data_IF_746350513332
#
_entry.id   IF_746350513332
#
_cell.length_a   1.000
_cell.length_b   1.000
_cell.length_c   1.000
_cell.angle_alpha   90.00
_cell.angle_beta   90.00
_cell.angle_gamma   90.00
#
_symmetry.space_group_name_H-M   'P 1'
#
loop_
_entity.id
_entity.type
_entity.pdbx_description
1 polymer ?
#
# COMPACT_ATOMS: atom_id res chain seq x y z
N UNK A 1 93.37 4.69 9.96
CA UNK A 1 92.67 4.52 8.78
C UNK A 1 90.88 3.62 9.42
N UNK A 2 90.42 4.40 9.33
CA UNK A 2 88.78 4.12 9.97
C UNK A 2 87.89 4.53 8.54
N UNK A 3 87.25 3.34 8.16
CA UNK A 3 86.08 3.69 7.14
C UNK A 3 85.01 3.82 8.04
N UNK A 4 84.52 5.13 7.98
CA UNK A 4 82.84 5.53 8.33
C UNK A 4 82.39 4.79 7.16
N UNK A 5 81.04 3.74 7.80
CA UNK A 5 80.14 3.28 6.87
C UNK A 5 79.00 4.24 7.23
N UNK A 6 78.17 5.28 6.37
CA UNK A 6 77.29 5.55 6.12
C UNK A 6 75.90 4.57 5.92
N UNK A 7 74.88 4.07 6.70
CA UNK A 7 73.93 3.90 6.30
C UNK A 7 72.74 4.55 6.19
N UNK A 8 72.53 4.66 4.44
CA UNK A 8 71.12 5.54 4.42
C UNK A 8 69.69 4.35 4.88
N UNK A 9 69.32 4.90 5.93
CA UNK A 9 67.53 4.53 5.96
C UNK A 9 66.95 5.02 5.12
N UNK A 10 66.04 4.24 4.00
CA UNK A 10 65.14 5.37 3.50
C UNK A 10 63.82 5.00 4.12
N UNK A 11 63.50 5.96 4.49
CA UNK A 11 62.35 6.01 5.08
C UNK A 11 60.93 6.11 4.40
N UNK A 12 60.32 4.73 4.29
CA UNK A 12 59.42 4.84 3.38
C UNK A 12 57.59 5.18 4.22
N UNK A 13 57.65 6.31 3.52
CA UNK A 13 56.58 6.94 3.88
C UNK A 13 55.24 6.22 3.21
N UNK A 14 54.75 5.40 3.99
CA UNK A 14 53.48 4.55 3.57
C UNK A 14 52.29 5.79 4.02
N UNK A 15 51.72 6.84 2.85
CA UNK A 15 51.04 7.64 2.66
C UNK A 15 49.33 6.70 3.22
N UNK A 16 48.60 6.52 3.92
CA UNK A 16 47.63 6.01 4.73
C UNK A 16 46.51 6.73 3.65
N UNK A 17 46.25 6.55 2.40
CA UNK A 17 45.17 6.88 1.79
C UNK A 17 44.19 7.58 2.81
N UNK A 18 42.92 8.24 2.83
CA UNK A 18 42.27 8.13 3.49
C UNK A 18 40.90 7.85 2.93
N UNK A 19 40.53 6.77 3.38
CA UNK A 19 39.38 5.88 2.48
C UNK A 19 38.61 6.86 2.00
N UNK A 20 38.54 6.43 0.19
CA UNK A 20 37.76 7.46 -0.52
C UNK A 20 36.13 7.61 -0.35
N UNK A 21 35.72 8.79 0.37
CA UNK A 21 34.18 8.55 0.67
C UNK A 21 32.96 7.58 -0.39
N UNK A 22 33.77 7.25 -1.62
CA UNK A 22 32.73 6.48 -2.11
C UNK A 22 33.90 4.86 -2.62
N UNK A 23 33.57 4.01 -2.40
CA UNK A 23 33.95 2.59 -2.07
C UNK A 23 33.78 2.29 -3.80
N UNK A 24 34.72 1.50 -4.46
CA UNK A 24 34.68 0.62 -5.82
C UNK A 24 33.36 0.28 -5.66
N UNK A 25 33.01 -0.35 -7.12
CA UNK A 25 31.77 -0.70 -7.43
C UNK A 25 31.59 -2.20 -7.08
N UNK A 26 30.49 -2.67 -6.17
CA UNK A 26 30.44 -3.97 -5.86
C UNK A 26 29.32 -4.69 -7.00
N UNK A 27 29.98 -5.28 -7.74
CA UNK A 27 29.62 -5.87 -9.08
C UNK A 27 28.63 -5.04 -9.15
N UNK A 28 26.84 -4.98 -9.22
CA UNK A 28 26.08 -4.60 -9.63
C UNK A 28 26.11 -3.21 -8.92
N UNK A 29 26.25 -3.00 -7.56
CA UNK A 29 26.06 -1.80 -6.72
C UNK A 29 27.24 -0.63 -6.54
N UNK A 30 26.58 0.76 -6.54
CA UNK A 30 27.51 1.44 -7.09
C UNK A 30 28.05 1.97 -5.16
N UNK A 31 27.12 1.29 -4.09
CA UNK A 31 27.14 1.99 -3.25
C UNK A 31 26.84 0.63 -1.69
N UNK A 32 27.51 0.81 -0.98
CA UNK A 32 27.49 -0.12 0.20
C UNK A 32 27.83 0.04 1.62
N UNK A 33 27.03 0.30 2.74
CA UNK A 33 26.93 1.13 4.17
C UNK A 33 26.02 0.25 4.69
N UNK A 34 26.05 0.80 5.85
CA UNK A 34 25.73 1.00 6.96
C UNK A 34 24.43 2.67 7.30
N UNK A 35 23.21 2.03 7.73
CA UNK A 35 21.93 3.11 7.49
C UNK A 35 21.89 2.82 9.40
N UNK A 36 22.24 4.14 10.06
CA UNK A 36 22.07 3.90 11.67
C UNK A 36 23.25 3.84 12.28
N UNK A 37 23.57 3.16 13.59
CA UNK A 37 24.76 2.36 14.16
C UNK A 37 23.96 0.92 14.41
N UNK A 38 24.12 0.29 13.50
CA UNK A 38 23.70 -1.32 13.49
C UNK A 38 25.41 -1.19 14.33
N UNK A 39 25.31 -1.35 15.90
CA UNK A 39 26.37 -1.38 16.03
C UNK A 39 26.37 -2.30 17.16
N UNK A 40 26.81 -3.17 16.81
CA UNK A 40 27.70 -3.73 17.86
C UNK A 40 29.25 -3.70 18.26
N UNK A 41 29.67 -3.81 19.14
CA UNK A 41 31.24 -4.15 18.92
C UNK A 41 31.82 -5.46 18.19
N UNK A 42 30.73 -6.16 17.79
CA UNK A 42 31.15 -7.03 16.63
C UNK A 42 31.82 -6.74 15.03
N UNK A 43 31.40 -5.69 14.60
CA UNK A 43 31.67 -5.04 13.64
C UNK A 43 30.52 -3.90 12.70
N UNK A 44 31.28 -3.30 11.67
CA UNK A 44 30.29 -2.80 11.13
C UNK A 44 29.73 -4.16 9.37
N UNK A 45 28.44 -3.69 8.69
CA UNK A 45 28.21 -4.55 7.58
C UNK A 45 29.09 -4.48 6.54
N UNK A 46 28.40 -5.57 5.80
CA UNK A 46 29.76 -5.02 4.07
C UNK A 46 28.63 -6.06 3.07
N UNK A 47 28.80 -5.35 2.21
CA UNK A 47 28.50 -6.52 0.77
C UNK A 47 30.19 -7.29 0.10
N UNK A 48 29.72 -8.32 -0.29
CA UNK A 48 30.77 -8.88 -0.79
C UNK A 48 30.38 -9.19 -2.38
N UNK A 49 30.83 -8.98 -2.95
CA UNK A 49 30.48 -9.89 -4.56
C UNK A 49 30.89 -11.71 -4.69
N UNK A 50 30.56 -12.52 -4.60
CA UNK A 50 30.70 -13.93 -4.69
C UNK A 50 30.47 -14.27 -6.13
N UNK A 51 29.95 -14.20 -6.87
CA UNK A 51 29.40 -15.16 -8.42
C UNK A 51 29.06 -13.79 -9.15
N UNK A 52 28.20 -13.72 -10.48
CA UNK A 52 27.78 -12.87 -11.57
C UNK A 52 26.19 -13.22 -10.65
N UNK A 53 25.43 -12.19 -9.91
CA UNK A 53 24.56 -11.92 -9.58
C UNK A 53 23.91 -12.06 -8.26
N UNK A 54 25.07 -12.90 -7.44
CA UNK A 54 25.48 -13.20 -6.31
C UNK A 54 26.07 -12.75 -5.38
N UNK A 55 25.46 -12.81 -3.97
CA UNK A 55 26.20 -11.77 -2.86
C UNK A 55 25.68 -12.08 -1.79
N UNK A 56 26.90 -12.12 -0.82
CA UNK A 56 26.91 -12.08 0.78
C UNK A 56 26.46 -10.86 1.20
N UNK A 57 25.99 -10.48 2.03
CA UNK A 57 25.63 -9.14 2.74
C UNK A 57 26.02 -9.77 4.30
N UNK A 58 26.60 -9.22 4.92
CA UNK A 58 26.88 -9.28 6.30
C UNK A 58 26.18 -8.09 7.35
N UNK A 59 25.30 -7.80 7.87
CA UNK A 59 24.60 -6.96 8.99
C UNK A 59 24.20 -7.42 9.94
N UNK A 60 24.13 -6.45 10.45
CA UNK A 60 23.97 -5.88 12.04
C UNK A 60 22.44 -4.87 12.15
N UNK A 61 22.02 -4.53 13.26
CA UNK A 61 20.98 -3.68 13.27
C UNK A 61 19.55 -4.12 13.51
N UNK A 62 18.79 -3.00 14.78
CA UNK A 62 17.73 -3.29 16.08
C UNK A 62 16.93 -4.02 14.99
N UNK A 63 16.43 -3.12 13.45
CA UNK A 63 15.39 -3.49 12.84
C UNK A 63 15.55 -2.67 11.43
N UNK A 64 14.19 -3.09 10.82
CA UNK A 64 13.58 -1.75 9.53
C UNK A 64 12.61 -1.58 10.28
N UNK A 65 11.98 -0.82 11.54
CA UNK A 65 10.68 -0.56 11.81
C UNK A 65 10.88 0.35 12.51
N UNK A 66 9.76 0.85 12.90
CA UNK A 66 9.66 2.04 13.97
C UNK A 66 9.86 2.99 13.07
N UNK A 67 10.32 4.28 14.28
CA UNK A 67 10.70 5.92 13.01
C UNK A 67 12.19 5.85 12.90
N UNK A 68 13.00 4.70 13.23
CA UNK A 68 14.33 5.22 12.56
C UNK A 68 14.92 3.37 12.07
N UNK A 69 15.25 3.43 11.37
CA UNK A 69 16.40 1.73 11.13
C UNK A 69 17.14 1.63 11.48
N UNK A 70 17.84 0.90 10.91
CA UNK A 70 19.03 0.05 11.79
C UNK A 70 19.85 -1.38 10.88
N UNK A 71 20.66 -0.95 9.39
CA UNK A 71 20.33 -2.05 8.81
C UNK A 71 21.70 -2.17 7.74
N UNK A 72 22.40 -2.85 6.91
CA UNK A 72 23.31 -2.84 6.18
C UNK A 72 22.78 -2.35 4.56
N UNK A 73 23.01 -1.74 3.88
CA UNK A 73 22.62 -1.55 2.39
C UNK A 73 22.95 -0.99 1.36
N UNK A 74 23.21 -2.28 0.42
CA UNK A 74 23.36 -2.03 -0.53
C UNK A 74 22.97 -1.84 -2.00
N UNK A 75 23.36 -0.44 -2.37
CA UNK A 75 22.48 0.20 -3.33
C UNK A 75 22.70 0.99 -4.61
N UNK A 76 22.17 1.55 -5.05
CA UNK A 76 22.16 2.42 -6.33
C UNK A 76 21.54 3.58 -6.18
N UNK A 77 21.56 4.66 -6.61
CA UNK A 77 20.94 6.00 -7.43
C UNK A 77 20.35 5.77 -8.46
N UNK A 78 19.32 5.68 -8.50
CA UNK A 78 18.69 5.38 -9.68
C UNK A 78 17.07 6.71 -9.98
N UNK A 79 16.96 6.69 -11.13
CA UNK A 79 16.10 7.93 -11.31
C UNK A 79 14.72 7.03 -12.62
N UNK A 80 13.68 7.38 -12.73
CA UNK A 80 12.70 7.01 -13.68
C UNK A 80 12.24 5.48 -13.29
N UNK A 81 11.44 4.90 -14.21
CA UNK A 81 10.95 3.18 -13.88
C UNK A 81 12.17 2.56 -13.84
N UNK A 82 12.33 1.97 -12.38
CA UNK A 82 12.92 0.79 -12.29
C UNK A 82 12.71 -0.14 -11.42
N UNK A 83 12.94 -0.94 -11.82
CA UNK A 83 12.95 -2.40 -10.75
C UNK A 83 14.00 -2.75 -10.01
N UNK A 84 14.45 -3.40 -8.70
CA UNK A 84 15.06 -3.86 -8.39
C UNK A 84 14.61 -4.96 -7.91
N UNK A 85 15.40 -6.52 -8.19
CA UNK A 85 15.29 -7.95 -7.84
C UNK A 85 16.07 -8.69 -7.09
N UNK A 86 16.33 -9.16 -6.24
CA UNK A 86 17.08 -10.52 -5.78
C UNK A 86 16.26 -11.63 -5.45
N UNK A 87 16.49 -13.00 -5.17
CA UNK A 87 16.40 -14.33 -4.56
C UNK A 87 16.68 -13.76 -3.14
N UNK A 88 16.14 -14.43 -2.20
CA UNK A 88 16.16 -14.06 -0.82
C UNK A 88 16.68 -15.63 -0.28
N UNK A 89 18.21 -15.40 0.60
CA UNK A 89 18.54 -16.47 1.46
C UNK A 89 19.97 -16.36 2.49
N UNK A 90 20.38 -16.90 3.16
CA UNK A 90 20.52 -16.93 4.18
C UNK A 90 22.45 -18.31 4.07
N UNK A 91 23.12 -17.50 4.59
CA UNK A 91 24.37 -18.11 4.03
C UNK A 91 24.70 -18.76 6.25
N UNK A 92 24.99 -18.42 6.76
CA UNK A 92 25.34 -18.15 8.39
C UNK A 92 23.85 -17.89 8.91
N UNK A 93 23.56 -18.66 10.12
CA UNK A 93 22.28 -18.39 10.69
C UNK A 93 23.65 -18.47 12.19
N UNK A 94 23.18 -17.34 13.08
CA UNK A 94 22.68 -16.62 13.84
C UNK A 94 22.12 -15.68 14.05
N UNK A 95 21.38 -15.10 15.37
CA UNK A 95 20.01 -14.09 15.17
C UNK A 95 18.98 -14.03 15.64
N UNK A 96 17.99 -13.20 15.07
CA UNK A 96 16.65 -13.22 15.45
C UNK A 96 15.86 -13.52 14.34
N UNK A 97 14.85 -14.73 14.34
CA UNK A 97 14.05 -15.35 13.48
C UNK A 97 13.47 -14.03 12.73
N UNK A 98 13.45 -12.86 13.71
CA UNK A 98 12.91 -11.83 12.67
C UNK A 98 13.62 -10.97 11.84
N UNK A 99 14.88 -11.29 11.30
CA UNK A 99 16.21 -11.21 10.98
C UNK A 99 15.50 -10.97 9.04
N UNK A 100 15.95 -9.93 8.89
CA UNK A 100 15.05 -9.41 7.28
C UNK A 100 16.18 -9.63 5.88
N UNK A 101 16.02 -10.27 4.84
CA UNK A 101 16.21 -9.78 3.53
C UNK A 101 15.40 -8.94 2.97
N UNK A 102 15.42 -7.76 1.99
CA UNK A 102 14.51 -6.74 2.15
C UNK A 102 15.09 -6.57 0.18
N UNK A 103 14.11 -6.17 -0.73
CA UNK A 103 14.36 -4.87 -1.68
C UNK A 103 13.61 -4.08 -1.12
N UNK A 104 14.27 -2.63 -1.09
CA UNK A 104 13.91 -1.40 -0.53
C UNK A 104 14.26 0.08 -1.84
N UNK A 105 13.70 0.86 -1.41
CA UNK A 105 13.58 2.18 -2.13
C UNK A 105 13.09 3.01 -1.02
N UNK A 106 14.34 4.16 -0.94
CA UNK A 106 14.81 5.16 -0.21
C UNK A 106 14.88 6.25 -1.03
N UNK A 107 13.92 7.62 0.09
CA UNK A 107 14.96 8.98 -0.51
C UNK A 107 16.18 9.40 -0.08
N UNK A 108 16.84 8.75 1.07
CA UNK A 108 18.34 9.11 1.40
C UNK A 108 18.45 8.12 2.55
N UNK A 109 19.95 8.27 2.99
CA UNK A 109 20.28 7.00 3.75
C UNK A 109 19.71 7.63 5.40
N UNK A 110 19.44 8.17 5.75
CA UNK A 110 18.72 8.85 7.02
C UNK A 110 17.68 7.74 8.11
N UNK A 111 18.17 7.35 9.18
CA UNK A 111 17.06 6.31 9.39
C UNK A 111 15.90 6.59 9.23
N UNK A 112 15.46 7.54 9.08
CA UNK A 112 13.56 8.11 9.53
C UNK A 112 13.55 8.27 7.96
N UNK A 113 13.91 8.29 7.03
CA UNK A 113 14.07 8.24 5.35
C UNK A 113 12.66 7.51 5.24
N UNK A 114 11.79 8.30 4.24
CA UNK A 114 10.84 7.63 3.62
C UNK A 114 11.36 6.18 2.58
N UNK A 115 10.98 5.20 2.97
CA UNK A 115 10.67 3.78 2.63
C UNK A 115 9.71 3.49 1.92
N UNK A 116 10.20 2.21 0.97
CA UNK A 116 9.19 0.93 0.41
C UNK A 116 10.24 -0.17 0.32
N UNK A 117 9.50 -1.30 0.47
CA UNK A 117 9.93 -2.34 0.86
C UNK A 117 9.26 -3.74 0.46
N UNK A 118 10.17 -4.68 -0.22
CA UNK A 118 9.83 -6.07 0.14
C UNK A 118 10.58 -6.52 0.68
N UNK A 119 10.21 -7.45 1.76
CA UNK A 119 10.36 -7.99 2.93
C UNK A 119 10.43 -9.12 3.00
N UNK A 120 11.36 -10.70 3.24
CA UNK A 120 10.89 -11.79 3.95
C UNK A 120 12.24 -11.95 5.01
N UNK A 121 11.73 -12.81 6.15
CA UNK A 121 11.94 -13.42 7.29
C UNK A 121 12.79 -13.96 6.94
N UNK A 122 13.74 -14.57 8.20
CA UNK A 122 14.37 -15.50 8.14
C UNK A 122 13.50 -16.40 8.61
N UNK A 123 13.12 -17.44 8.02
CA UNK A 123 12.02 -18.73 8.29
C UNK A 123 12.56 -20.00 8.85
N UNK A 124 13.43 -19.53 10.12
CA UNK A 124 14.08 -20.69 10.50
C UNK A 124 13.31 -21.33 11.99
N UNK A 125 13.32 -22.54 12.48
CA UNK A 125 12.30 -22.87 13.28
C UNK A 125 13.28 -22.95 14.53
N UNK A 126 13.73 -21.92 15.05
CA UNK A 126 14.64 -21.44 16.40
C UNK A 126 13.73 -20.90 17.38
N UNK A 127 12.50 -20.48 17.11
CA UNK A 127 11.51 -19.93 18.00
C UNK A 127 11.12 -20.87 19.05
N UNK A 128 11.63 -20.83 20.19
CA UNK A 128 11.08 -21.79 21.48
C UNK A 128 9.70 -21.65 21.51
N UNK A 129 9.25 -20.93 21.09
CA UNK A 129 7.21 -20.67 21.48
C UNK A 129 6.72 -21.06 20.51
N UNK A 130 7.18 -20.75 19.23
CA UNK A 130 6.42 -21.00 17.61
C UNK A 130 6.85 -22.31 16.96
N UNK A 131 6.03 -23.49 17.08
CA UNK A 131 6.41 -24.35 16.09
C UNK A 131 5.60 -24.52 14.91
N UNK A 132 5.72 -22.54 14.06
CA UNK A 132 5.79 -22.69 12.52
C UNK A 132 6.61 -21.92 12.12
N UNK A 133 7.07 -22.32 10.87
CA UNK A 133 7.99 -21.87 9.82
C UNK A 133 7.51 -20.85 9.42
N UNK A 134 7.78 -19.61 10.19
CA UNK A 134 7.68 -18.74 9.04
C UNK A 134 8.43 -18.20 7.52
N UNK A 135 7.49 -18.60 6.96
CA UNK A 135 7.75 -18.13 5.50
C UNK A 135 6.77 -16.97 5.37
N UNK A 136 7.32 -15.60 5.69
CA UNK A 136 6.35 -14.63 5.33
C UNK A 136 6.94 -13.90 4.59
N UNK A 137 6.43 -13.19 3.54
CA UNK A 137 6.69 -11.61 3.14
C UNK A 137 5.73 -10.71 3.48
N UNK A 138 6.03 -9.30 3.19
CA UNK A 138 5.51 -8.86 3.33
C UNK A 138 5.96 -6.97 2.50
N UNK A 139 5.02 -6.35 2.65
CA UNK A 139 5.55 -4.87 1.92
C UNK A 139 5.45 -4.08 3.20
N UNK A 140 6.61 -3.21 3.50
CA UNK A 140 7.06 -2.76 4.60
C UNK A 140 7.00 -0.70 4.15
N UNK A 141 6.41 0.04 4.68
CA UNK A 141 5.55 1.03 4.53
C UNK A 141 6.34 2.45 5.16
N UNK A 142 7.38 3.18 4.95
CA UNK A 142 7.37 4.81 5.56
C UNK A 142 7.26 5.45 4.76
N UNK A 143 5.78 6.19 4.60
CA UNK A 143 5.56 7.35 3.69
C UNK A 143 5.52 8.81 3.77
N UNK A 144 6.07 8.71 5.29
CA UNK A 144 6.19 10.27 5.78
C UNK A 144 7.67 10.35 6.86
N UNK A 145 9.09 11.11 6.36
CA UNK A 145 9.87 11.15 7.10
C UNK A 145 10.33 11.03 8.44
N UNK A 146 10.53 10.11 9.32
CA UNK A 146 10.55 10.03 11.16
C UNK A 146 9.31 9.60 11.66
N UNK A 147 8.05 9.12 10.62
CA UNK A 147 7.04 8.22 10.87
C UNK A 147 7.36 6.85 11.17
N UNK A 148 6.74 6.53 11.55
CA UNK A 148 6.30 4.93 12.03
C UNK A 148 6.48 4.02 10.78
N UNK A 149 7.29 3.34 10.72
CA UNK A 149 7.12 1.95 9.51
C UNK A 149 6.02 0.92 9.96
N UNK A 150 5.19 0.60 9.05
CA UNK A 150 3.76 -0.38 9.30
C UNK A 150 4.28 -1.31 8.18
N UNK A 151 3.43 -2.78 8.09
CA UNK A 151 3.67 -3.66 7.59
C UNK A 151 2.51 -2.76 7.05
N UNK A 152 2.36 -3.58 5.36
CA UNK A 152 1.23 -3.42 4.72
C UNK A 152 1.07 -4.68 4.58
N UNK A 153 0.48 -4.95 3.14
CA UNK A 153 0.04 -6.46 2.71
C UNK A 153 0.88 -7.74 3.10
N UNK A 154 0.36 -8.70 4.06
CA UNK A 154 1.57 -9.84 4.35
C UNK A 154 1.64 -10.82 4.13
N UNK A 155 2.00 -12.35 3.27
CA UNK A 155 1.75 -13.08 2.82
C UNK A 155 2.54 -14.26 3.74
N UNK A 156 1.27 -15.33 4.11
CA UNK A 156 2.42 -16.81 4.95
C UNK A 156 2.27 -17.45 3.91
N UNK A 157 3.01 -18.75 4.33
CA UNK A 157 2.97 -19.83 4.03
C UNK A 157 4.14 -20.45 2.60
N UNK A 158 4.61 -19.47 2.08
CA UNK A 158 5.90 -19.91 1.19
C UNK A 158 7.09 -19.13 1.02
N UNK A 159 8.53 -19.61 1.18
CA UNK A 159 9.30 -18.68 0.57
C UNK A 159 8.80 -18.45 -0.59
N UNK A 160 8.97 -16.80 -1.40
CA UNK A 160 9.54 -16.57 -2.53
C UNK A 160 10.62 -16.78 -3.18
N UNK A 161 10.53 -17.44 -4.47
CA UNK A 161 12.24 -17.71 -5.22
C UNK A 161 12.81 -16.09 -5.57
N UNK A 162 12.36 -15.24 -5.43
CA UNK A 162 12.23 -13.89 -5.64
C UNK A 162 11.48 -12.71 -5.42
N UNK A 163 12.23 -11.69 -4.61
CA UNK A 163 11.29 -10.33 -4.38
C UNK A 163 11.66 -9.33 -5.35
N UNK A 164 11.08 -8.25 -5.27
CA UNK A 164 11.39 -6.94 -6.16
C UNK A 164 10.85 -5.79 -4.97
N UNK A 165 11.43 -4.56 -5.54
CA UNK A 165 10.43 -3.29 -5.38
C UNK A 165 10.71 -2.63 -7.02
N UNK A 166 9.32 -1.97 -6.96
CA UNK A 166 9.75 -1.20 -8.01
C UNK A 166 9.01 0.37 -8.19
N UNK A 167 9.77 1.34 -8.79
CA UNK A 167 8.82 2.43 -9.04
C UNK A 167 8.43 2.65 -10.55
N UNK A 168 7.29 2.83 -10.75
CA UNK A 168 6.70 2.98 -12.10
C UNK A 168 6.45 4.16 -12.03
N UNK A 169 6.26 5.32 -13.06
CA UNK A 169 5.84 6.79 -13.42
C UNK A 169 4.66 6.33 -14.66
N UNK A 170 3.40 6.79 -14.65
CA UNK A 170 2.58 5.99 -15.74
C UNK A 170 1.78 6.86 -15.60
N UNK A 171 1.76 7.75 -16.85
CA UNK A 171 0.33 8.94 -17.20
C UNK A 171 0.52 10.06 -15.93
N UNK A 172 1.81 10.05 -15.58
CA UNK A 172 2.04 11.12 -14.27
C UNK A 172 1.68 10.77 -12.82
N UNK A 173 0.89 9.81 -12.88
CA UNK A 173 0.93 8.88 -11.80
C UNK A 173 2.33 8.27 -11.07
N UNK A 174 2.70 8.10 -9.88
CA UNK A 174 3.83 7.90 -9.39
C UNK A 174 3.83 6.57 -8.82
N UNK A 175 3.99 5.46 -8.73
CA UNK A 175 3.73 4.64 -8.29
C UNK A 175 4.84 3.89 -7.48
N UNK A 176 4.97 3.00 -6.43
CA UNK A 176 5.61 1.62 -5.61
C UNK A 176 4.99 0.42 -5.86
N UNK A 177 5.43 -0.61 -6.41
CA UNK A 177 4.75 -2.09 -6.37
C UNK A 177 6.24 -2.54 -5.16
N UNK A 178 5.38 -3.36 -4.64
CA UNK A 178 6.29 -4.64 -3.70
C UNK A 178 5.51 -6.04 -4.40
N UNK A 179 6.74 -6.71 -4.96
CA UNK A 179 6.18 -8.04 -5.77
C UNK A 179 7.25 -9.32 -5.01
N UNK A 180 6.72 -9.86 -5.54
CA UNK A 180 6.56 -11.84 -4.97
C UNK A 180 6.82 -12.47 -6.49
N UNK A 181 7.95 -13.66 -6.67
CA UNK A 181 7.83 -14.48 -7.27
C UNK A 181 8.38 -15.87 -6.86
N UNK A 182 6.74 -16.87 -7.14
CA UNK A 182 6.97 -18.09 -6.38
C UNK A 182 7.39 -19.35 -7.78
N UNK A 183 7.78 -18.55 -8.59
CA UNK A 183 8.15 -19.62 -9.73
C UNK A 183 7.19 -19.64 -10.69
N UNK A 184 6.25 -18.57 -11.00
CA UNK A 184 5.65 -18.51 -11.96
C UNK A 184 5.43 -17.04 -12.78
N UNK A 185 6.28 -16.38 -12.11
CA UNK A 185 6.60 -14.96 -12.78
C UNK A 185 5.82 -14.06 -11.53
N UNK A 186 6.07 -12.52 -12.07
CA UNK A 186 5.82 -11.60 -10.54
C UNK A 186 4.11 -11.61 -10.44
N UNK A 187 3.82 -11.61 -9.30
CA UNK A 187 2.55 -11.27 -8.59
C UNK A 187 2.45 -9.48 -7.42
N UNK A 188 1.64 -8.91 -8.23
CA UNK A 188 1.85 -7.82 -7.06
C UNK A 188 1.17 -8.32 -5.81
N UNK A 189 2.14 -7.74 -4.94
CA UNK A 189 2.18 -8.02 -3.25
C UNK A 189 1.52 -6.46 -2.65
N UNK A 190 1.71 -5.58 -3.34
CA UNK A 190 1.37 -4.26 -3.25
C UNK A 190 2.06 -3.39 -3.71
N UNK A 191 0.16 -2.14 -3.71
CA UNK A 191 0.85 -1.11 -5.07
C UNK A 191 0.57 0.02 -4.46
N UNK A 192 1.55 1.18 -4.17
CA UNK A 192 0.79 2.21 -3.35
C UNK A 192 1.51 3.59 -4.49
N UNK A 193 0.13 4.32 -4.47
CA UNK A 193 0.58 5.80 -5.18
C UNK A 193 1.45 6.62 -4.16
N UNK A 194 2.29 7.27 -4.99
CA UNK A 194 3.11 7.84 -3.81
C UNK A 194 4.00 9.51 -4.79
N UNK A 195 3.05 10.20 -4.74
CA UNK A 195 2.85 11.41 -5.43
C UNK A 195 4.28 12.41 -5.35
N UNK A 196 4.83 12.37 -4.06
CA UNK A 196 6.01 13.49 -3.39
C UNK A 196 7.35 12.65 -3.56
N UNK A 197 7.64 11.49 -4.16
CA UNK A 197 8.93 11.00 -3.74
C UNK A 197 9.78 12.17 -4.72
N UNK A 198 11.08 12.12 -4.82
CA UNK A 198 11.61 12.78 -6.20
C UNK A 198 12.20 11.91 -6.80
N UNK A 199 12.91 12.71 -7.96
CA UNK A 199 13.26 11.32 -9.06
C UNK A 199 14.34 10.57 -8.94
N UNK A 200 15.47 11.41 -8.20
CA UNK A 200 16.79 10.36 -7.60
C UNK A 200 16.44 9.74 -6.37
N UNK A 201 15.98 8.41 -6.06
CA UNK A 201 15.89 7.38 -4.96
C UNK A 201 17.35 6.82 -4.94
N UNK A 202 17.30 5.90 -3.65
CA UNK A 202 18.50 4.79 -3.60
C UNK A 202 17.66 3.49 -3.49
N UNK A 203 18.01 2.76 -4.46
CA UNK A 203 17.47 1.57 -4.52
C UNK A 203 18.34 0.40 -4.84
N UNK A 204 18.05 -1.09 -3.72
CA UNK A 204 18.80 -2.23 -3.68
C UNK A 204 18.13 -2.77 -2.17
N UNK A 205 19.30 -3.84 -1.98
CA UNK A 205 19.06 -4.95 -0.98
C UNK A 205 19.48 -4.23 0.22
N UNK A 206 18.44 -4.43 1.32
CA UNK A 206 19.06 -4.10 2.87
C UNK A 206 18.80 -5.34 3.88
N UNK A 207 19.26 -5.48 4.74
CA UNK A 207 19.53 -6.80 5.30
C UNK A 207 19.88 -6.30 7.04
N UNK A 208 18.84 -6.32 8.01
CA UNK A 208 19.16 -6.46 9.61
C UNK A 208 19.12 -7.29 10.04
N UNK A 209 19.93 -7.74 10.96
CA UNK A 209 20.01 -8.96 12.11
C UNK A 209 18.56 -9.01 12.82
N UNK A 210 18.10 -7.71 12.83
CA UNK A 210 17.20 -7.90 14.30
C UNK A 210 17.56 -8.16 15.36
N UNK A 211 18.98 -7.33 15.55
CA UNK A 211 19.73 -7.53 16.94
C UNK A 211 20.87 -6.74 17.06
N UNK A 212 21.26 -5.88 17.70
CA UNK A 212 22.29 -4.89 17.81
C UNK A 212 24.01 -5.89 18.31
N UNK A 213 23.39 -6.92 18.42
CA UNK A 213 24.68 -7.65 19.23
C UNK A 213 25.36 -8.92 18.20
N UNK A 214 24.17 -9.03 17.15
CA UNK A 214 24.79 -10.25 16.18
C UNK A 214 24.76 -9.68 15.11
N UNK A 215 25.88 -10.46 14.06
CA UNK A 215 25.76 -10.42 12.78
C UNK A 215 24.90 -11.75 11.94
N UNK A 216 23.94 -11.40 11.18
CA UNK A 216 24.16 -11.95 10.20
C UNK A 216 23.96 -12.01 8.93
N UNK A 217 24.36 -12.91 8.10
CA UNK A 217 25.18 -13.15 6.70
C UNK A 217 23.55 -13.66 5.74
N UNK A 218 23.41 -12.59 5.33
CA UNK A 218 22.41 -13.24 4.12
C UNK A 218 23.32 -13.23 2.47
N UNK A 219 22.65 -14.37 2.33
CA UNK A 219 23.13 -14.87 0.78
C UNK A 219 22.07 -14.52 0.27
N UNK A 220 22.04 -13.24 -1.21
CA UNK A 220 21.22 -12.88 -2.19
C UNK A 220 21.70 -13.73 -3.57
N UNK A 221 21.14 -14.09 -4.38
CA UNK A 221 21.21 -14.12 -5.38
C UNK A 221 20.45 -13.76 -6.13
N UNK A 222 20.28 -13.80 -8.05
CA UNK A 222 19.30 -13.28 -8.73
C UNK A 222 19.82 -12.16 -8.97
N UNK A 223 20.42 -11.15 -8.30
CA UNK A 223 20.47 -9.62 -8.06
C UNK A 223 20.49 -8.89 -9.77
N UNK A 224 19.38 -8.08 -9.99
CA UNK A 224 19.31 -7.05 -10.78
C UNK A 224 18.66 -5.68 -10.82
N UNK A 225 18.91 -5.23 -12.15
CA UNK A 225 18.23 -3.63 -11.50
C UNK A 225 17.61 -4.04 -13.30
N UNK A 226 16.00 -3.30 -13.53
CA UNK A 226 15.53 -4.07 -14.87
C UNK A 226 14.59 -1.94 -14.87
N UNK A 227 15.47 -1.59 -16.19
CA UNK A 227 14.98 -0.61 -16.60
C UNK A 227 13.23 -0.41 -16.95
N UNK A 228 12.26 0.52 -16.93
CA UNK A 228 11.56 0.68 -17.57
C UNK A 228 10.37 -0.73 -17.77
N UNK A 229 10.42 -1.40 -16.06
CA UNK A 229 9.66 -2.02 -15.41
C UNK A 229 8.32 -1.67 -16.03
N UNK A 230 7.18 -3.03 -16.79
CA UNK A 230 5.84 -2.58 -16.76
C UNK A 230 5.42 -2.83 -15.55
N UNK A 231 3.73 -2.37 -14.93
CA UNK A 231 3.16 -2.47 -13.84
C UNK A 231 2.48 -3.86 -13.68
N UNK A 232 2.67 -4.80 -12.71
CA UNK A 232 2.26 -5.83 -12.20
C UNK A 232 1.17 -6.09 -11.43
N UNK A 233 0.14 -6.72 -12.08
CA UNK A 233 -1.29 -7.40 -11.29
C UNK A 233 -1.86 -6.08 -10.99
N UNK A 234 -1.70 -5.13 -11.85
CA UNK A 234 -3.01 -3.99 -11.45
C UNK A 234 -4.51 -4.27 -12.52
N UNK A 235 -5.67 -4.41 -11.11
CA UNK A 235 -6.75 -4.34 -12.25
C UNK A 235 -7.00 -3.74 -12.98
N UNK A 236 -7.92 -4.65 -14.03
CA UNK A 236 -8.59 -3.84 -15.42
C UNK A 236 -10.56 -3.99 -14.66
N UNK A 237 -10.75 -2.50 -15.06
CA UNK A 237 -12.24 -2.74 -14.83
C UNK A 237 -13.21 -3.18 -16.12
N UNK A 238 -14.26 -3.24 -15.63
CA UNK A 238 -14.86 -3.58 -17.04
C UNK A 238 -15.50 -3.04 -18.38
N UNK A 239 -16.08 -3.47 -19.25
CA UNK A 239 -15.93 -2.41 -20.31
C UNK A 239 -17.00 -1.11 -20.04
N UNK A 240 -16.72 -0.42 -20.44
CA UNK A 240 -17.92 0.85 -20.74
C UNK A 240 -19.33 0.61 -20.91
N UNK A 241 -20.19 1.43 -19.81
CA UNK A 241 -21.50 0.90 -20.12
C UNK A 241 -22.26 1.51 -21.66
N UNK A 242 -23.07 0.60 -22.56
CA UNK A 242 -23.46 0.72 -23.60
C UNK A 242 -23.96 2.14 -23.65
N UNK A 243 -24.79 2.28 -22.57
CA UNK A 243 -25.85 3.55 -22.68
C UNK A 243 -25.19 4.72 -22.13
N UNK A 244 -25.73 5.89 -22.01
CA UNK A 244 -25.59 7.33 -21.61
C UNK A 244 -26.22 6.90 -20.01
N UNK A 245 -25.34 7.31 -18.64
CA UNK A 245 -25.90 8.13 -17.59
C UNK A 245 -26.82 9.11 -17.71
N UNK A 246 -27.47 8.83 -16.55
CA UNK A 246 -28.23 10.43 -16.40
C UNK A 246 -27.90 11.68 -16.72
N UNK A 247 -28.35 12.62 -16.76
CA UNK A 247 -27.56 14.42 -16.96
C UNK A 247 -27.97 14.52 -15.64
N UNK A 248 -28.00 13.92 -14.31
CA UNK A 248 -28.13 14.86 -13.32
C UNK A 248 -26.65 14.71 -12.80
N UNK A 249 -25.94 15.81 -12.43
CA UNK A 249 -24.18 15.84 -11.50
C UNK A 249 -24.63 14.83 -10.39
N UNK A 250 -23.35 14.14 -9.70
CA UNK A 250 -23.35 13.81 -8.62
C UNK A 250 -23.55 12.04 -8.56
N UNK A 251 -23.53 11.83 -7.29
CA UNK A 251 -23.72 10.77 -6.46
C UNK A 251 -24.96 10.86 -5.69
N UNK A 252 -25.80 9.47 -5.94
CA UNK A 252 -26.76 9.25 -5.64
C UNK A 252 -26.59 8.34 -3.99
N UNK A 253 -26.51 8.52 -2.40
CA UNK A 253 -26.18 8.27 -1.45
C UNK A 253 -27.48 8.11 -0.72
N UNK A 254 -27.46 6.99 -0.67
CA UNK A 254 -28.65 5.87 0.31
C UNK A 254 -27.99 4.96 1.34
N UNK A 255 -28.55 5.72 2.97
CA UNK A 255 -28.32 5.12 3.99
C UNK A 255 -29.56 4.66 4.71
N UNK A 256 -29.50 3.39 4.99
CA UNK A 256 -30.19 2.33 6.07
C UNK A 256 -29.66 1.58 6.96
N UNK A 257 -30.17 2.03 8.34
CA UNK A 257 -30.15 1.60 9.94
C UNK A 257 -30.13 -0.44 9.52
N UNK A 258 -29.54 -0.75 10.22
CA UNK A 258 -29.77 -2.07 10.77
C UNK A 258 -30.26 -2.32 11.73
N UNK A 259 -31.12 -2.85 12.15
CA UNK A 259 -32.29 -3.78 13.37
C UNK A 259 -31.52 -3.76 14.51
N UNK A 260 -30.31 -4.45 14.53
CA UNK A 260 -29.50 -4.53 15.73
C UNK A 260 -28.33 -4.29 15.91
N UNK A 261 -27.10 -3.97 16.34
CA UNK A 261 -25.54 -4.22 16.30
C UNK A 261 -24.73 -5.65 15.57
N UNK A 262 -25.69 -6.84 16.06
CA UNK A 262 -25.43 -7.88 15.54
C UNK A 262 -25.13 -7.97 14.06
N UNK A 263 -26.48 -7.20 13.14
CA UNK A 263 -26.56 -7.35 11.93
C UNK A 263 -25.29 -6.76 10.99
N UNK A 264 -24.83 -6.16 11.09
CA UNK A 264 -23.33 -5.59 11.09
C UNK A 264 -22.20 -6.50 11.02
N UNK A 265 -22.13 -7.43 12.55
CA UNK A 265 -20.96 -7.70 12.79
C UNK A 265 -20.19 -9.00 11.29
N UNK A 266 -20.76 -9.18 10.48
CA UNK A 266 -20.61 -9.85 9.19
C UNK A 266 -19.42 -9.30 8.72
N UNK A 267 -19.61 -7.46 8.99
CA UNK A 267 -18.65 -6.43 8.23
C UNK A 267 -19.47 -6.54 6.61
N UNK A 268 -18.61 -6.25 5.39
CA UNK A 268 -18.98 -5.88 3.61
C UNK A 268 -20.02 -7.06 3.49
N UNK A 269 -20.30 -8.47 4.30
CA UNK A 269 -21.14 -9.31 3.97
C UNK A 269 -22.76 -8.50 3.95
N UNK A 270 -22.64 -8.67 5.30
CA UNK A 270 -23.84 -8.15 5.89
C UNK A 270 -24.45 -6.49 5.50
N UNK A 271 -23.37 -5.93 5.24
CA UNK A 271 -23.87 -4.39 4.65
C UNK A 271 -24.28 -4.76 3.11
N UNK A 272 -23.74 -5.48 2.13
CA UNK A 272 -24.41 -5.58 1.03
C UNK A 272 -25.76 -6.09 0.78
N UNK A 273 -25.45 -7.21 1.85
CA UNK A 273 -27.19 -7.81 2.17
C UNK A 273 -28.10 -6.70 2.55
N UNK A 274 -27.83 -5.69 3.37
CA UNK A 274 -28.68 -5.09 3.75
C UNK A 274 -29.01 -3.82 2.54
N UNK A 275 -27.92 -3.28 2.28
CA UNK A 275 -28.26 -2.48 0.74
C UNK A 275 -28.62 -3.17 -0.26
N UNK A 276 -28.83 -3.94 -0.32
CA UNK A 276 -29.31 -4.57 -1.52
C UNK A 276 -30.82 -5.21 -1.30
N UNK A 277 -30.72 -5.65 0.01
CA UNK A 277 -32.33 -5.71 0.32
C UNK A 277 -33.01 -5.05 0.50
N UNK A 278 -33.00 -4.02 1.42
CA UNK A 278 -33.35 -2.80 1.91
C UNK A 278 -33.49 -1.45 1.35
N UNK A 279 -32.66 -1.01 0.28
CA UNK A 279 -32.06 0.56 -0.01
C UNK A 279 -32.75 0.44 -0.86
N UNK A 280 -33.72 0.31 -1.60
CA UNK A 280 -34.20 0.20 -3.01
C UNK A 280 -35.99 0.35 -2.48
N UNK A 281 -36.50 1.65 -1.90
CA UNK A 281 -37.30 2.26 -1.62
C UNK A 281 -37.72 2.13 -0.34
N UNK A 282 -36.76 1.67 0.80
CA UNK A 282 -36.90 1.68 2.35
C UNK A 282 -37.60 0.63 2.46
N UNK A 283 -37.37 -0.39 3.95
CA UNK A 283 -38.20 -1.12 4.20
C UNK A 283 -38.77 0.22 5.56
N UNK A 284 -40.62 -0.50 5.54
CA UNK A 284 -41.07 0.22 6.25
C UNK A 284 -41.27 0.19 7.57
N UNK A 285 -39.95 -0.92 8.37
CA UNK A 285 -39.65 -0.87 9.48
C UNK A 285 -38.17 -0.45 9.85
N UNK A 286 -37.49 0.33 8.84
CA UNK A 286 -35.95 0.57 8.97
C UNK A 286 -36.07 2.04 9.16
N UNK A 287 -35.18 2.73 9.37
CA UNK A 287 -34.37 4.38 9.26
C UNK A 287 -34.18 4.51 8.04
N UNK A 288 -34.34 4.72 6.92
CA UNK A 288 -33.87 4.81 5.55
C UNK A 288 -33.57 6.68 5.28
N UNK A 289 -32.66 7.37 4.77
CA UNK A 289 -32.59 7.95 3.75
C UNK A 289 -31.71 8.13 2.34
N UNK A 290 -32.18 9.35 1.61
CA UNK A 290 -31.10 9.44 0.55
C UNK A 290 -31.41 10.66 -0.06
N UNK A 291 -30.13 11.11 -0.71
CA UNK A 291 -30.00 12.28 -1.44
C UNK A 291 -29.21 12.35 -2.52
N UNK A 292 -28.74 13.12 -3.39
CA UNK A 292 -27.84 13.45 -4.37
C UNK A 292 -27.12 14.75 -3.98
N UNK A 293 -25.72 14.16 -3.66
CA UNK A 293 -24.46 15.21 -3.54
C UNK A 293 -23.70 14.95 -5.01
N UNK A 294 -23.29 16.34 -4.76
CA UNK A 294 -21.78 16.32 -5.99
C UNK A 294 -20.88 15.76 -5.79
N UNK A 295 -20.70 15.56 -5.03
CA UNK A 295 -18.67 15.05 -3.89
C UNK A 295 -19.64 14.01 -3.05
N UNK A 296 -18.88 13.22 -2.49
CA UNK A 296 -19.01 12.35 -1.17
C UNK A 296 -18.32 12.67 0.11
N UNK A 297 -19.03 13.61 1.00
CA UNK A 297 -18.18 13.96 1.81
C UNK A 297 -18.88 14.05 2.92
N UNK A 298 -18.95 13.41 3.88
CA UNK A 298 -19.95 12.63 4.82
C UNK A 298 -19.08 12.52 6.29
N UNK A 299 -19.80 13.58 7.16
CA UNK A 299 -19.10 13.23 8.80
C UNK A 299 -20.57 13.10 9.66
N UNK A 300 -19.79 12.23 10.28
CA UNK A 300 -20.55 12.28 11.87
C UNK A 300 -20.17 12.58 12.88
N UNK A 301 -19.42 11.86 13.01
CA UNK A 301 -17.85 12.32 14.43
C UNK A 301 -16.40 12.16 14.04
N UNK A 302 -16.31 11.90 12.83
CA UNK A 302 -14.69 11.65 12.59
C UNK A 302 -13.86 12.77 12.71
N UNK A 303 -12.75 12.36 12.08
CA UNK A 303 -11.38 12.87 12.56
C UNK A 303 -11.09 13.35 11.21
N UNK A 304 -11.75 13.14 9.63
CA UNK A 304 -10.46 13.47 8.40
C UNK A 304 -11.77 14.26 7.87
N UNK A 305 -11.22 15.48 7.11
CA UNK A 305 -12.18 16.20 6.34
C UNK A 305 -11.35 16.79 5.73
N UNK A 306 -12.17 16.78 4.27
CA UNK A 306 -11.89 18.10 3.34
C UNK A 306 -13.24 19.69 3.39
N UNK A 307 -13.34 19.64 4.46
CA UNK A 307 -14.05 20.56 4.76
C UNK A 307 -15.90 20.60 3.88
N UNK A 308 -16.60 21.75 4.39
CA UNK A 308 -18.03 21.57 3.80
C UNK A 308 -18.61 20.39 4.28
N UNK A 309 -18.17 19.48 5.32
CA UNK A 309 -19.20 17.95 5.66
C UNK A 309 -20.57 18.20 5.20
N UNK A 310 -21.18 16.87 5.34
CA UNK A 310 -22.55 16.84 5.50
C UNK A 310 -22.97 15.55 6.01
N UNK A 311 -23.87 15.15 6.89
CA UNK A 311 -24.50 14.48 7.68
C UNK A 311 -24.74 13.36 6.37
N UNK A 312 -24.98 12.05 6.90
CA UNK A 312 -25.60 10.60 6.58
C UNK A 312 -26.72 11.04 6.10
N UNK A 313 -27.47 10.84 4.78
CA UNK A 313 -28.92 11.20 4.84
C UNK A 313 -30.10 9.84 5.60
N UNK A 314 -30.71 10.19 6.39
CA UNK A 314 -31.28 9.81 6.93
C UNK A 314 -30.52 9.41 8.95
N UNK A 315 -29.93 9.53 8.78
CA UNK A 315 -29.10 9.60 10.48
C UNK A 315 -28.94 11.11 11.07
N UNK A 316 -29.73 11.89 11.37
CA UNK A 316 -29.21 12.49 12.41
C UNK A 316 -28.39 12.54 13.47
N UNK A 317 -26.95 12.95 13.44
CA UNK A 317 -25.80 13.20 14.53
C UNK A 317 -26.11 14.00 15.25
N UNK A 318 -27.82 14.91 15.64
CA UNK A 318 -27.66 15.73 16.28
C UNK A 318 -28.96 15.64 17.46
N UNK A 319 -29.90 14.90 16.72
CA UNK A 319 -31.36 14.33 17.17
C UNK A 319 -30.51 13.49 18.08
N UNK A 320 -30.34 13.73 19.17
CA UNK A 320 -30.31 12.57 20.90
C UNK A 320 -31.70 12.09 21.05
N UNK A 321 -32.43 11.14 20.95
CA UNK A 321 -33.49 10.45 21.49
C UNK A 321 -33.36 11.29 23.17
N UNK A 322 -34.51 11.75 23.63
CA UNK A 322 -34.62 12.41 24.86
C UNK A 322 -34.61 10.99 26.16
N UNK A 323 -34.27 9.87 25.53
CA UNK A 323 -34.45 8.96 26.86
C UNK A 323 -33.92 7.82 26.19
N UNK A 324 -32.57 7.57 26.44
CA UNK A 324 -31.48 6.45 25.71
C UNK A 324 -31.92 5.58 26.84
N UNK A 325 -32.38 3.97 26.44
CA UNK A 325 -31.49 2.81 27.26
C UNK A 325 -30.33 2.28 27.42
N UNK A 326 -29.97 2.76 28.45
CA UNK A 326 -28.48 2.44 28.48
C UNK A 326 -27.24 1.62 28.01
N UNK A 327 -26.78 2.29 27.06
CA UNK A 327 -25.67 1.45 25.96
C UNK A 327 -25.13 1.66 24.93
N UNK A 328 -26.19 2.82 24.05
CA UNK A 328 -25.92 2.97 22.53
C UNK A 328 -26.29 4.38 22.13
N UNK A 329 -25.11 4.86 21.36
CA UNK A 329 -25.30 6.17 20.52
C UNK A 329 -25.70 5.78 19.04
N UNK A 330 -27.25 6.29 19.04
CA UNK A 330 -28.45 6.26 17.96
C UNK A 330 -28.04 6.23 16.87
N UNK A 331 -26.93 6.63 16.39
CA UNK A 331 -25.83 6.93 15.25
C UNK A 331 -25.13 5.75 14.89
N UNK A 332 -25.21 5.04 15.06
CA UNK A 332 -24.51 3.31 15.07
C UNK A 332 -25.07 2.26 14.15
N UNK A 333 -24.82 1.34 13.77
CA UNK A 333 -25.35 0.48 13.00
C UNK A 333 -26.14 0.71 11.84
N UNK A 334 -25.48 1.38 10.55
CA UNK A 334 -25.98 1.34 9.47
C UNK A 334 -24.87 1.00 8.30
N UNK A 335 -25.55 0.85 6.91
CA UNK A 335 -24.69 0.71 5.70
C UNK A 335 -25.44 2.18 4.98
N UNK A 336 -24.37 2.49 4.46
CA UNK A 336 -24.57 3.52 3.11
C UNK A 336 -23.80 3.09 1.74
N UNK A 337 -24.97 3.38 1.15
CA UNK A 337 -24.53 2.79 -0.83
C UNK A 337 -24.54 3.84 -1.32
N UNK A 338 -23.31 3.85 -1.93
CA UNK A 338 -22.99 5.15 -2.72
C UNK A 338 -23.07 4.73 -4.05
N UNK A 339 -24.17 5.03 -5.39
CA UNK A 339 -23.79 5.03 -6.59
C UNK A 339 -24.11 6.10 -7.51
N UNK A 340 -22.86 5.74 -9.01
CA UNK A 340 -22.79 6.73 -9.77
C UNK A 340 -22.94 6.24 -11.30
N UNK A 341 -22.62 6.69 -12.19
CA UNK A 341 -21.54 6.82 -13.26
C UNK A 341 -20.46 7.49 -13.20
N UNK A 342 -19.33 7.08 -13.71
CA UNK A 342 -18.26 7.82 -13.57
C UNK A 342 -17.67 7.91 -15.14
N UNK A 343 -17.32 9.18 -15.77
CA UNK A 343 -16.59 9.21 -16.72
C UNK A 343 -14.79 8.85 -16.50
N UNK A 344 -14.44 8.27 -17.50
CA UNK A 344 -12.93 8.16 -17.16
C UNK A 344 -12.15 7.79 -18.90
N UNK A 345 -10.97 8.28 -18.74
CA UNK A 345 -10.06 8.11 -19.74
C UNK A 345 -9.65 6.78 -19.89
N UNK A 346 -9.05 6.54 -21.19
CA UNK A 346 -8.54 5.19 -21.09
C UNK A 346 -6.89 5.07 -20.71
N UNK A 347 -7.11 4.21 -19.70
CA UNK A 347 -5.65 3.80 -19.25
C UNK A 347 -5.62 3.94 -17.68
N UNK A 348 -4.49 4.39 -16.54
CA UNK A 348 -4.23 4.07 -15.31
C UNK A 348 -5.20 5.18 -14.70
N UNK A 349 -5.80 4.93 -13.59
CA UNK A 349 -6.67 5.92 -12.55
C UNK A 349 -6.49 5.32 -10.96
N UNK A 350 -6.22 6.32 -9.87
CA UNK A 350 -6.16 6.20 -8.63
C UNK A 350 -7.46 6.63 -8.17
N UNK A 351 -8.23 5.87 -7.59
CA UNK A 351 -9.48 6.47 -6.71
C UNK A 351 -9.29 5.35 -5.32
N UNK A 352 -10.29 6.24 -4.30
CA UNK A 352 -10.09 5.47 -2.97
C UNK A 352 -10.78 6.24 -2.27
N UNK A 353 -10.68 5.82 -0.78
CA UNK A 353 -11.96 6.43 0.19
C UNK A 353 -11.18 6.69 1.62
N UNK A 354 -11.56 7.48 2.28
CA UNK A 354 -11.17 7.76 3.75
C UNK A 354 -12.34 7.33 3.95
N UNK A 355 -12.60 6.02 5.66
CA UNK A 355 -13.73 6.10 5.96
C UNK A 355 -13.79 5.76 7.20
N UNK A 356 -14.55 5.36 8.33
CA UNK A 356 -14.72 4.71 9.64
C UNK A 356 -16.05 4.00 9.53
N UNK A 357 -16.61 2.74 9.52
CA UNK A 357 -15.74 1.67 9.69
C UNK A 357 -14.53 1.46 8.55
N UNK A 358 -15.15 1.41 7.70
CA UNK A 358 -14.45 0.57 5.96
C UNK A 358 -15.64 0.95 4.72
N UNK A 359 -15.24 1.03 3.82
CA UNK A 359 -15.78 1.53 2.69
C UNK A 359 -15.29 0.10 1.55
N UNK A 360 -15.74 -0.35 0.86
CA UNK A 360 -15.98 -1.44 -0.52
C UNK A 360 -15.59 -0.39 -1.83
N UNK A 361 -15.45 -0.06 -2.29
CA UNK A 361 -15.16 0.78 -3.75
C UNK A 361 -15.11 -0.36 -5.16
N UNK A 362 -16.19 0.03 -5.69
CA UNK A 362 -16.52 -1.07 -7.45
C UNK A 362 -16.48 0.00 -8.87
N UNK A 363 -15.64 -0.31 -9.17
CA UNK A 363 -16.44 0.45 -11.08
C UNK A 363 -16.08 -0.80 -11.83
N UNK A 364 -17.15 -0.41 -12.68
CA UNK A 364 -17.36 -1.28 -14.18
C UNK A 364 -17.85 -2.36 -13.63
N UNK A 365 -18.39 -2.65 -12.78
CA UNK A 365 -18.64 -4.02 -11.66
C UNK A 365 -17.69 -4.65 -11.54
N UNK A 366 -16.27 -3.96 -11.41
CA UNK A 366 -15.17 -5.00 -10.54
C UNK A 366 -14.82 -4.11 -9.31
N UNK A 367 -14.66 -5.00 -8.58
CA UNK A 367 -13.97 -4.30 -6.74
C UNK A 367 -12.64 -3.80 -7.40
N UNK A 368 -12.84 -2.73 -7.22
CA UNK A 368 -11.16 -2.04 -7.06
C UNK A 368 -10.13 -2.46 -6.13
N UNK A 369 -11.17 -1.93 -4.88
CA UNK A 369 -10.42 -2.13 -3.76
C UNK A 369 -11.07 -1.73 -2.34
N UNK A 370 -11.15 -1.78 -1.21
CA UNK A 370 -11.63 -1.86 0.30
C UNK A 370 -10.66 -0.91 1.27
N UNK A 371 -11.23 -0.03 2.04
CA UNK A 371 -10.65 -0.47 3.25
C UNK A 371 -10.33 -1.51 4.17
N UNK A 372 -9.92 -1.45 5.21
CA UNK A 372 -9.75 -3.04 6.00
C UNK A 372 -9.94 -2.17 7.65
N UNK A 373 -9.42 -1.39 7.88
CA UNK A 373 -9.40 -0.60 9.04
C UNK A 373 -10.37 1.00 8.99
N UNK A 374 -10.59 0.78 10.30
CA UNK A 374 -11.38 2.33 10.35
C UNK A 374 -10.30 3.44 10.55
N UNK A 375 -10.80 4.72 10.49
CA UNK A 375 -10.45 5.89 10.14
C UNK A 375 -8.74 6.12 9.42
N UNK A 376 -8.96 5.39 7.91
CA UNK A 376 -7.99 5.29 7.18
C UNK A 376 -8.61 5.67 5.68
N UNK A 377 -7.34 5.90 5.05
CA UNK A 377 -7.13 6.43 3.73
C UNK A 377 -6.54 5.23 2.78
N UNK A 378 -7.48 4.97 1.88
CA UNK A 378 -6.95 3.78 1.14
C UNK A 378 -7.26 4.35 -0.42
N UNK A 379 -6.02 4.18 -1.22
CA UNK A 379 -6.33 4.82 -2.53
C UNK A 379 -5.71 3.14 -3.23
N UNK A 380 -6.75 3.05 -4.30
CA UNK A 380 -6.75 2.06 -5.34
C UNK A 380 -6.34 2.26 -6.89
N UNK A 381 -5.54 1.75 -7.67
CA UNK A 381 -4.90 1.57 -8.46
C UNK A 381 -5.10 0.49 -9.47
N UNK A 382 -5.73 1.06 -10.75
CA UNK A 382 -6.65 0.29 -11.37
C UNK A 382 -6.53 1.28 -13.21
N UNK A 383 -6.78 0.08 -14.23
CA UNK A 383 -7.26 0.52 -15.32
C UNK A 383 -8.12 0.27 -16.10
N UNK A 384 -8.60 1.77 -16.45
CA UNK A 384 -9.61 1.62 -17.82
C UNK A 384 -9.30 1.21 -19.11
N UNK A 385 -10.22 0.15 -19.75
CA UNK A 385 -10.06 -0.37 -20.67
C UNK A 385 -10.14 0.69 -22.19
N UNK A 386 -10.82 1.72 -21.66
CA UNK A 386 -11.54 2.27 -23.16
C UNK A 386 -11.96 3.82 -21.92
N UNK A 387 -11.87 4.47 -22.80
CA UNK A 387 -12.42 5.99 -22.26
C UNK A 387 -13.93 5.87 -22.50
N UNK A 388 -14.87 6.55 -21.66
CA UNK A 388 -16.14 5.98 -21.42
C UNK A 388 -16.76 6.66 -20.10
N UNK A 389 -17.85 6.38 -20.07
CA UNK A 389 -18.54 6.14 -18.73
C UNK A 389 -18.88 4.67 -17.88
N UNK A 390 -18.51 4.66 -16.69
CA UNK A 390 -18.81 3.10 -16.17
C UNK A 390 -19.32 3.08 -14.97
N UNK A 391 -20.13 1.68 -14.55
CA UNK A 391 -20.66 1.70 -13.12
C UNK A 391 -19.88 2.47 -11.68
N UNK A 392 -20.32 2.83 -11.16
CA UNK A 392 -19.66 3.68 -9.93
C UNK A 392 -20.68 2.87 -8.99
N UNK A 393 -20.03 2.41 -7.77
CA UNK A 393 -20.58 1.56 -6.81
C UNK A 393 -19.61 1.42 -5.44
N UNK A 394 -19.91 2.47 -4.29
CA UNK A 394 -19.59 1.69 -2.92
C UNK A 394 -20.11 1.76 -1.82
N UNK A 395 -19.97 0.83 -0.86
CA UNK A 395 -20.47 0.54 0.48
C UNK A 395 -19.95 0.41 1.48
N UNK A 396 -20.18 1.61 2.23
CA UNK A 396 -19.91 1.59 4.05
C UNK A 396 -20.50 1.16 4.54
N UNK A 397 -20.04 0.14 5.93
CA UNK A 397 -20.27 0.14 6.79
C UNK A 397 -19.81 0.73 8.01
N UNK A 398 -20.48 1.38 9.57
CA UNK A 398 -20.68 1.67 10.32
C UNK A 398 -21.06 0.69 11.63
N UNK A 399 -20.16 0.50 12.09
CA UNK A 399 -20.57 -0.57 13.51
C UNK A 399 -20.92 -0.02 14.51
N UNK A 400 -20.13 1.10 15.14
CA UNK A 400 -20.32 2.08 16.28
C UNK A 400 -19.08 3.03 16.80
N UNK A 401 -19.64 4.42 17.28
CA UNK A 401 -18.56 5.26 17.02
C UNK A 401 -19.01 6.24 16.47
N UNK A 402 -17.45 7.69 16.06
CA UNK A 402 -17.80 8.23 14.76
C UNK A 402 -17.75 7.64 13.91
N UNK A 403 -18.10 8.49 12.57
CA UNK A 403 -18.21 7.84 11.28
C UNK A 403 -17.40 8.94 10.40
N UNK A 404 -17.13 8.56 9.10
CA UNK A 404 -17.10 9.43 7.90
C UNK A 404 -16.90 8.72 6.77
N UNK A 405 -17.30 9.19 5.90
CA UNK A 405 -17.03 8.48 4.46
C UNK A 405 -16.86 9.73 3.37
N UNK A 406 -15.02 9.84 2.66
CA UNK A 406 -14.76 10.25 1.65
C UNK A 406 -14.51 9.93 0.67
N UNK A 407 -15.31 10.12 -0.70
CA UNK A 407 -14.58 9.43 -1.71
C UNK A 407 -13.86 10.31 -2.78
N UNK A 408 -12.23 9.50 -2.78
CA UNK A 408 -11.18 10.61 -3.37
C UNK A 408 -10.88 10.10 -4.59
N UNK A 409 -9.98 10.97 -5.19
CA UNK A 409 -9.59 10.74 -6.79
C UNK A 409 -8.15 11.31 -6.29
N UNK A 410 -7.36 10.92 -6.67
CA UNK A 410 -5.49 10.99 -6.95
C UNK A 410 -5.90 11.43 -8.22
N UNK A 411 -4.96 12.53 -8.64
CA UNK A 411 -4.65 13.38 -10.07
C UNK A 411 -3.12 13.33 -10.37
N UNK A 412 -2.55 12.62 -11.83
CA UNK A 412 -1.63 12.74 -12.04
C UNK A 412 -0.47 14.11 -11.12
N UNK A 413 -1.24 15.10 -11.13
CA UNK A 413 -0.15 16.03 -10.08
C UNK A 413 0.42 16.18 -9.38
N UNK A 414 -0.38 14.91 -8.54
CA UNK A 414 -0.50 14.74 -7.44
C UNK A 414 -1.03 15.40 -5.83
N UNK A 415 -2.19 15.92 -6.39
CA UNK A 415 -3.07 16.09 -5.71
C UNK A 415 -4.03 15.35 -5.30
N UNK A 416 -4.81 15.46 -4.31
CA UNK A 416 -5.84 14.24 -3.61
C UNK A 416 -6.97 15.42 -3.53
N UNK A 417 -8.26 15.23 -4.59
CA UNK A 417 -9.15 15.84 -4.23
C UNK A 417 -10.63 14.58 -4.09
N UNK A 418 -11.75 15.47 -3.99
CA UNK A 418 -12.91 14.47 -3.55
C UNK A 418 -13.20 14.19 -5.00
N UNK A 419 -13.87 13.18 -5.20
CA UNK A 419 -14.43 12.68 -6.72
C UNK A 419 -15.29 13.20 -6.77
N UNK A 420 -15.69 13.58 -8.04
CA UNK A 420 -16.51 14.16 -8.87
C UNK A 420 -16.67 15.85 -8.57
N UNK A 421 -15.20 16.57 -7.87
CA UNK A 421 -14.89 17.64 -8.29
C UNK A 421 -14.29 17.99 -9.69
N UNK A 422 -15.10 18.28 -10.42
CA UNK A 422 -14.69 18.65 -11.77
C UNK A 422 -13.54 19.75 -11.92
N UNK A 423 -14.39 20.57 -10.88
CA UNK A 423 -14.01 21.86 -10.62
C UNK A 423 -11.99 22.59 -10.21
N UNK A 424 -11.90 21.10 -9.50
CA UNK A 424 -10.62 20.97 -9.06
C UNK A 424 -9.71 20.16 -10.04
N UNK A 425 -10.63 19.12 -11.09
CA UNK A 425 -10.24 18.50 -12.55
C UNK A 425 -10.10 17.42 -12.23
N UNK A 426 -10.83 16.97 -11.34
CA UNK A 426 -11.97 15.51 -11.26
C UNK A 426 -12.63 14.82 -11.97
N UNK A 427 -12.79 13.57 -12.30
CA UNK A 427 -13.50 12.92 -12.90
C UNK A 427 -15.16 13.20 -12.76
N UNK A 428 -15.74 13.56 -13.77
CA UNK A 428 -17.21 14.07 -13.95
C UNK A 428 -18.37 12.56 -13.45
N UNK A 429 -19.13 12.29 -12.95
CA UNK A 429 -19.65 11.75 -12.07
C UNK A 429 -21.03 12.07 -12.02
N UNK A 430 -22.14 11.09 -12.39
CA UNK A 430 -23.85 11.37 -12.62
C UNK A 430 -24.61 10.37 -11.93
N UNK A 431 -26.02 10.77 -11.56
CA UNK A 431 -26.50 9.84 -10.99
C UNK A 431 -27.04 8.95 -12.15
N UNK A 432 -27.50 7.51 -11.98
CA UNK A 432 -27.91 6.69 -12.66
C UNK A 432 -29.44 6.87 -12.90
N UNK A 433 -30.21 6.86 -14.18
CA UNK A 433 -31.45 7.15 -14.44
C UNK A 433 -32.02 5.95 -13.67
N UNK A 434 -33.16 5.47 -13.83
CA UNK A 434 -33.84 3.65 -12.61
C UNK A 434 -33.58 3.09 -14.26
N UNK A 435 -33.37 3.39 -15.33
CA UNK A 435 -33.38 1.97 -16.21
C UNK A 435 -32.09 1.67 -16.31
N UNK A 436 -31.08 2.71 -15.92
CA UNK A 436 -29.80 2.21 -15.83
C UNK A 436 -29.45 1.57 -14.55
N UNK A 437 -30.14 1.89 -13.49
CA UNK A 437 -30.02 1.03 -12.13
C UNK A 437 -30.75 -0.29 -12.08
N UNK A 438 -31.34 -0.46 -13.07
CA UNK A 438 -32.11 -1.63 -13.51
C UNK A 438 -31.23 -2.80 -13.88
N UNK A 439 -30.31 -2.04 -15.00
CA UNK A 439 -29.03 -2.91 -15.92
C UNK A 439 -28.20 -3.31 -15.17
N UNK A 440 -27.69 -2.29 -13.95
CA UNK A 440 -26.29 -2.09 -13.06
C UNK A 440 -27.02 -3.87 -12.35
N UNK A 441 -28.43 -3.60 -11.76
CA UNK A 441 -29.03 -4.80 -10.77
C UNK A 441 -28.67 -6.10 -11.49
N UNK A 442 -29.47 -6.45 -12.92
CA UNK A 442 -29.06 -7.86 -13.29
C UNK A 442 -27.70 -8.00 -13.85
N UNK A 443 -26.54 -7.28 -14.01
CA UNK A 443 -25.58 -7.52 -14.24
C UNK A 443 -24.95 -7.91 -13.34
N UNK A 444 -24.68 -7.52 -11.83
CA UNK A 444 -24.40 -8.41 -11.10
C UNK A 444 -24.85 -9.43 -10.45
N UNK A 445 -26.62 -9.51 -10.60
CA UNK A 445 -27.03 -11.12 -10.54
C UNK A 445 -26.15 -12.17 -11.91
N UNK A 446 -26.29 -11.69 -12.81
CA UNK A 446 -25.76 -12.51 -13.93
C UNK A 446 -24.10 -13.27 -13.59
N UNK A 447 -23.78 -12.41 -13.11
CA UNK A 447 -22.05 -13.00 -12.84
C UNK A 447 -22.10 -13.46 -11.79
N UNK A 448 -23.04 -13.26 -10.37
CA UNK A 448 -22.91 -14.43 -9.40
C UNK A 448 -23.71 -15.87 -9.78
N UNK A 449 -24.27 -15.97 -10.90
CA UNK A 449 -24.85 -17.11 -11.50
C UNK A 449 -23.70 -17.98 -12.03
N UNK A 450 -23.04 -17.27 -13.27
CA UNK A 450 -21.66 -17.95 -13.71
C UNK A 450 -20.48 -18.42 -12.74
N UNK A 451 -20.35 -17.55 -11.44
CA UNK A 451 -18.94 -18.42 -10.27
C UNK A 451 -19.87 -19.27 -9.39
N UNK A 452 -21.32 -19.62 -9.54
CA UNK A 452 -21.91 -20.93 -9.16
C UNK A 452 -21.86 -22.09 -9.71
N UNK A 453 -21.19 -22.45 -11.33
CA UNK A 453 -21.31 -23.36 -12.18
C UNK A 453 -19.58 -23.69 -12.17
N UNK A 454 -18.84 -23.26 -11.22
CA UNK A 454 -17.36 -22.92 -12.16
C UNK A 454 -16.66 -24.26 -10.70
#
# INVERSE_FOLDING_TARGET
>A
MCKRLFLLASLILVLAGAPSVFGEPIGVFNFSQDVGTPGNPSGTGGTRYVATNEYLILAGGSDIWGTADQFHYAYNKVSGNVRFELSPGWDIGGGNYWAKVETMLRVNTDTGSIAYATATRRGDNTDPGNAVVHNWVGAQIRSVTNAGMWGGVEWGGSTPSKIATQRVVDNGYQLVQSLVDYGSGWQNLDTRWVPSLPDQLLLGAAVTSHDNWWLVQARVGNVAYTQNPGLVGIKTIGDPLPVACGDIPGFRIETIKAGEWSDLGGGYAAAEELVTTHAIGGDPGREYGSRIDPVVNLLDNGNFNFGDDTSFPGIDPYEKPVVEPAGGDDDDNYATLVTACIQLTKGLHVIGGHSDDAVKVEIGGVEIGRTVSWNTTDMFVFTAPATGIYSFRAVMYEQGGGSDLELLEALPDGRLILLGDVAAGGSAVYVPEPATIALLGFGGLAMLRVRRKR
#
